data_IF_905606364357
#
_entry.id   IF_905606364357
#
_cell.length_a   1.000
_cell.length_b   1.000
_cell.length_c   1.000
_cell.angle_alpha   90.00
_cell.angle_beta   90.00
_cell.angle_gamma   90.00
#
_symmetry.space_group_name_H-M   'P 1'
#
loop_
_entity.id
_entity.type
_entity.pdbx_description
1 polymer ?
#
# COMPACT_ATOMS: atom_id res chain seq x y z
N UNK A 1 6.30 -21.87 -11.82
CA UNK A 1 7.03 -20.97 -11.72
C UNK A 1 8.54 -21.48 -10.50
N UNK A 2 9.46 -21.67 -10.39
CA UNK A 2 10.18 -22.11 -9.30
C UNK A 2 10.96 -20.63 -9.19
N UNK A 3 10.68 -20.53 -7.27
CA UNK A 3 10.41 -19.38 -6.92
C UNK A 3 12.07 -19.22 -6.44
N UNK A 4 12.77 -18.46 -6.59
CA UNK A 4 14.45 -17.71 -5.57
C UNK A 4 14.89 -18.94 -4.90
N UNK A 5 15.78 -19.53 -4.40
CA UNK A 5 16.34 -20.55 -3.62
C UNK A 5 17.05 -19.89 -2.58
N UNK A 6 17.59 -18.24 -2.85
CA UNK A 6 18.76 -17.64 -2.23
C UNK A 6 18.14 -16.24 -2.01
N UNK A 7 16.40 -16.27 -1.89
CA UNK A 7 15.60 -15.19 -0.82
C UNK A 7 15.26 -16.21 0.42
N UNK A 8 15.28 -15.48 1.95
CA UNK A 8 14.81 -15.89 3.12
C UNK A 8 13.37 -15.65 3.27
N UNK A 9 12.47 -16.33 3.68
CA UNK A 9 10.92 -15.96 3.66
C UNK A 9 10.31 -16.33 5.23
N UNK A 10 10.13 -15.52 5.65
CA UNK A 10 9.39 -15.55 7.38
C UNK A 10 7.78 -15.08 7.05
N UNK A 11 6.90 -15.94 7.00
CA UNK A 11 5.61 -15.94 6.28
C UNK A 11 4.88 -15.60 7.69
N UNK A 12 3.84 -15.24 7.47
CA UNK A 12 2.41 -15.21 8.21
C UNK A 12 2.95 -14.51 9.72
N UNK A 13 3.70 -13.64 9.71
CA UNK A 13 3.87 -12.70 10.83
C UNK A 13 2.80 -11.69 11.15
N UNK A 14 2.24 -11.74 12.70
CA UNK A 14 0.76 -10.95 12.84
C UNK A 14 1.72 -9.28 12.82
N UNK A 15 1.34 -8.60 12.07
CA UNK A 15 0.98 -7.03 12.50
C UNK A 15 0.47 -6.41 12.99
N UNK A 16 -1.42 -6.84 13.40
CA UNK A 16 -2.14 -7.07 14.71
C UNK A 16 -2.59 -8.60 15.10
N UNK A 17 -2.33 -8.41 16.47
CA UNK A 17 -2.85 -9.66 16.89
C UNK A 17 -3.95 -9.53 17.74
N UNK A 18 -5.06 -9.80 16.43
CA UNK A 18 -6.63 -10.47 16.89
C UNK A 18 -6.98 -11.67 15.85
N UNK A 19 -5.62 -12.50 15.78
CA UNK A 19 -5.86 -13.54 14.93
C UNK A 19 -6.60 -13.55 13.86
N UNK A 20 -7.06 -12.25 13.19
CA UNK A 20 -7.34 -12.51 11.42
C UNK A 20 -6.12 -12.84 10.59
N UNK A 21 -6.23 -13.51 9.98
CA UNK A 21 -5.56 -13.94 8.78
C UNK A 21 -5.21 -12.51 7.65
N UNK A 22 -6.05 -11.44 7.79
CA UNK A 22 -5.96 -10.36 6.65
C UNK A 22 -4.80 -9.38 7.74
N UNK A 23 -4.43 -9.55 8.84
CA UNK A 23 -3.32 -8.70 9.62
C UNK A 23 -1.95 -9.78 9.37
N UNK A 24 -1.90 -10.02 8.16
CA UNK A 24 -0.66 -11.30 8.35
C UNK A 24 0.32 -10.57 7.34
N UNK A 25 1.84 -10.66 7.59
CA UNK A 25 2.96 -9.54 6.83
C UNK A 25 3.64 -11.26 6.33
N UNK A 26 4.18 -10.62 5.28
CA UNK A 26 5.80 -11.99 4.87
C UNK A 26 7.07 -10.55 4.97
N UNK A 27 8.05 -11.12 5.33
CA UNK A 27 8.97 -10.45 5.19
C UNK A 27 10.55 -11.44 4.05
N UNK A 28 10.71 -11.14 3.16
CA UNK A 28 11.21 -11.36 2.17
C UNK A 28 13.02 -10.49 2.25
N UNK A 29 14.20 -11.37 2.15
CA UNK A 29 15.58 -10.85 2.34
C UNK A 29 16.15 -11.54 1.59
N UNK A 30 17.50 -11.54 0.96
CA UNK A 30 18.51 -12.23 0.37
C UNK A 30 18.92 -13.05 1.23
N UNK A 31 19.00 -14.20 1.39
CA UNK A 31 19.55 -15.61 2.26
C UNK A 31 20.90 -15.21 2.68
N UNK A 32 21.97 -14.94 1.83
CA UNK A 32 22.62 -14.45 2.61
C UNK A 32 23.38 -13.23 3.34
N UNK A 33 22.03 -12.04 3.28
CA UNK A 33 22.26 -10.91 3.82
C UNK A 33 23.25 -10.40 5.36
N UNK A 34 24.20 -9.70 5.18
CA UNK A 34 24.91 -9.85 6.44
C UNK A 34 24.54 -9.75 7.89
N UNK A 35 24.87 -11.12 7.90
CA UNK A 35 24.05 -10.88 9.93
C UNK A 35 24.41 -9.42 10.65
N UNK A 36 22.91 -9.27 11.16
CA UNK A 36 22.97 -7.61 11.64
C UNK A 36 22.74 -6.54 10.65
N UNK A 37 23.03 -6.49 9.67
CA UNK A 37 22.68 -5.49 8.78
C UNK A 37 20.83 -5.04 9.50
N UNK A 38 21.01 -3.73 8.87
CA UNK A 38 19.50 -3.24 8.89
C UNK A 38 19.32 -3.01 7.40
N UNK A 39 18.76 -3.58 6.64
CA UNK A 39 18.09 -3.56 4.88
C UNK A 39 17.02 -2.36 4.91
N UNK A 40 17.54 -1.66 4.02
CA UNK A 40 16.13 -0.86 3.27
C UNK A 40 14.93 -1.57 3.43
N UNK A 41 13.83 -0.63 3.41
CA UNK A 41 12.36 -1.48 3.70
C UNK A 41 11.34 -1.06 2.55
N UNK A 42 11.28 -1.96 1.69
CA UNK A 42 10.03 -1.95 0.52
C UNK A 42 8.49 -2.32 1.51
N UNK A 43 7.63 -1.83 1.83
CA UNK A 43 6.53 -2.54 2.09
C UNK A 43 5.67 -2.46 0.75
N UNK A 44 4.88 -3.68 0.48
CA UNK A 44 4.05 -4.16 -0.66
C UNK A 44 2.70 -4.30 -0.12
N UNK A 45 1.75 -3.55 -1.25
CA UNK A 45 0.18 -3.79 -1.17
C UNK A 45 -0.14 -4.56 -2.26
N UNK A 46 -0.79 -6.08 -2.17
CA UNK A 46 -1.33 -6.33 -3.44
C UNK A 46 -2.78 -5.91 -4.05
N UNK A 47 -2.58 -5.77 -5.22
CA UNK A 47 -4.01 -5.30 -6.07
C UNK A 47 -5.21 -6.53 -5.98
N UNK A 48 -6.15 -5.98 -6.87
CA UNK A 48 -7.54 -6.90 -6.24
C UNK A 48 -8.68 -6.26 -5.90
N UNK A 49 -8.67 -4.82 -6.71
CA UNK A 49 -9.81 -4.02 -6.58
C UNK A 49 -10.27 -3.60 -4.95
N UNK A 50 -9.61 -4.04 -4.09
CA UNK A 50 -10.08 -3.72 -2.69
C UNK A 50 -10.49 -5.02 -2.36
N UNK A 51 -11.08 -5.44 -3.06
CA UNK A 51 -12.08 -6.91 -3.03
C UNK A 51 -11.40 -8.45 -2.37
N UNK A 52 -10.65 -8.40 -3.31
CA UNK A 52 -9.88 -9.66 -3.36
C UNK A 52 -8.37 -9.45 -3.70
N UNK A 53 -7.46 -11.04 -3.82
CA UNK A 53 -6.27 -10.87 -3.24
C UNK A 53 -5.88 -11.33 -2.27
N UNK A 54 -4.56 -11.62 -1.90
CA UNK A 54 -3.67 -11.92 -0.39
C UNK A 54 -2.17 -11.25 -1.06
N UNK A 55 -1.40 -11.52 0.29
CA UNK A 55 0.28 -10.89 -0.14
C UNK A 55 0.82 -11.89 -1.09
N UNK A 56 -0.01 -13.48 -1.22
CA UNK A 56 1.17 -14.10 -2.38
C UNK A 56 0.64 -14.15 -3.73
N UNK A 57 -0.14 -13.01 -4.12
CA UNK A 57 -0.15 -12.68 -5.57
C UNK A 57 1.23 -11.63 -6.46
N UNK A 58 2.08 -11.09 -4.74
CA UNK A 58 3.15 -10.41 -5.54
C UNK A 58 4.45 -11.13 -4.50
N UNK A 59 4.47 -12.70 -4.49
CA UNK A 59 5.49 -12.73 -3.56
C UNK A 59 6.58 -13.03 -4.65
N UNK A 60 6.43 -13.57 -6.10
CA UNK A 60 7.62 -13.71 -6.77
C UNK A 60 8.53 -12.19 -7.15
N UNK A 61 7.50 -11.39 -7.24
CA UNK A 61 7.84 -9.62 -7.26
C UNK A 61 8.59 -9.36 -6.24
N UNK A 62 8.38 -9.57 -5.11
CA UNK A 62 9.05 -9.11 -4.04
C UNK A 62 10.60 -10.48 -3.80
N UNK A 63 10.16 -11.12 -3.63
CA UNK A 63 11.56 -12.15 -4.17
C UNK A 63 12.56 -11.78 -4.97
N UNK A 64 12.23 -10.92 -6.17
CA UNK A 64 12.91 -10.09 -7.00
C UNK A 64 13.42 -9.00 -6.46
N UNK A 65 12.75 -8.31 -5.82
CA UNK A 65 13.03 -7.11 -4.70
C UNK A 65 13.81 -7.38 -3.72
N UNK A 66 13.85 -8.43 -3.32
CA UNK A 66 14.80 -8.87 -1.69
C UNK A 66 16.23 -9.03 -2.42
N UNK A 67 16.27 -10.03 -3.62
CA UNK A 67 17.23 -10.18 -4.22
C UNK A 67 18.37 -8.83 -4.34
N UNK A 68 17.61 -7.58 -4.54
CA UNK A 68 18.58 -6.29 -4.97
C UNK A 68 18.64 -5.89 -3.88
N UNK A 69 18.94 -6.50 -2.85
CA UNK A 69 19.30 -5.94 -1.13
C UNK A 69 18.39 -5.11 -0.47
N UNK A 70 17.11 -5.35 -0.15
CA UNK A 70 15.84 -4.93 -0.05
C UNK A 70 15.56 -6.27 1.13
N UNK A 71 15.16 -5.30 2.38
CA UNK A 71 13.77 -6.04 2.84
C UNK A 71 12.70 -5.78 2.49
N UNK A 72 11.73 -6.64 1.95
CA UNK A 72 10.37 -6.60 0.93
C UNK A 72 9.17 -6.82 2.17
N UNK A 73 8.61 -6.23 2.55
CA UNK A 73 7.11 -6.82 3.54
C UNK A 73 6.04 -6.12 3.11
N UNK A 74 5.37 -7.53 3.02
CA UNK A 74 4.72 -8.02 1.80
C UNK A 74 3.10 -8.33 2.58
N UNK A 75 2.45 -7.33 2.57
CA UNK A 75 1.30 -6.99 3.55
C UNK A 75 -0.42 -7.57 3.03
N UNK A 76 -0.97 -8.68 4.17
CA UNK A 76 -2.44 -8.29 3.68
C UNK A 76 -3.06 -7.00 3.95
N UNK A 77 -3.88 -7.08 4.01
CA UNK A 77 -5.05 -6.51 4.51
C UNK A 77 -6.50 -6.40 4.28
N UNK A 78 -7.30 -6.05 5.36
CA UNK A 78 -8.63 -6.48 5.14
C UNK A 78 -9.12 -6.13 4.15
N UNK A 79 -10.76 -6.70 3.40
CA UNK A 79 -11.27 -6.70 1.82
C UNK A 79 -12.59 -6.20 2.13
N UNK A 80 -13.01 -5.49 1.48
CA UNK A 80 -14.42 -5.11 0.99
C UNK A 80 -14.80 -6.50 0.72
N UNK A 81 -16.47 -6.32 1.24
CA UNK A 81 -17.16 -5.79 2.49
C UNK A 81 -17.13 -6.07 3.67
N UNK A 82 -16.52 -7.18 4.09
CA UNK A 82 -16.10 -7.00 5.63
C UNK A 82 -15.85 -5.69 6.32
N UNK A 83 -14.89 -4.71 5.29
CA UNK A 83 -14.63 -3.56 6.21
C UNK A 83 -14.83 -2.24 5.16
N UNK A 84 -14.69 -1.03 5.55
CA UNK A 84 -14.76 -0.47 4.34
C UNK A 84 -13.50 0.50 3.98
N UNK A 85 -13.02 1.18 3.18
CA UNK A 85 -11.44 1.53 3.02
C UNK A 85 -11.06 2.39 3.68
N UNK A 86 -11.85 3.03 4.84
CA UNK A 86 -10.74 3.73 6.24
C UNK A 86 -10.45 2.85 6.76
N UNK A 87 -10.76 1.66 6.90
CA UNK A 87 -10.37 0.68 7.75
C UNK A 87 -9.57 -0.56 6.94
N UNK A 88 -9.28 -0.46 5.88
CA UNK A 88 -7.95 -1.06 4.76
C UNK A 88 -6.99 0.43 4.98
N UNK A 89 -7.72 1.53 5.57
CA UNK A 89 -6.09 2.87 4.98
C UNK A 89 -5.91 2.32 6.93
N UNK A 90 -6.22 2.28 7.94
CA UNK A 90 -5.99 2.00 9.30
C UNK A 90 -5.22 0.31 9.19
N UNK A 91 -5.23 -0.37 8.71
CA UNK A 91 -4.71 -1.62 8.75
C UNK A 91 -3.22 -1.55 7.96
N UNK A 92 -3.01 -0.74 6.49
CA UNK A 92 -1.69 -0.53 5.75
C UNK A 92 -0.72 0.56 7.23
N UNK A 93 -1.32 1.81 7.72
CA UNK A 93 -0.63 2.43 8.54
C UNK A 93 -0.42 1.52 9.49
N UNK A 94 -0.85 0.61 10.22
CA UNK A 94 -0.52 -0.73 11.01
C UNK A 94 0.69 -1.58 10.57
N UNK A 95 0.65 -1.26 9.02
CA UNK A 95 1.75 -2.25 9.20
C UNK A 95 3.07 -1.19 9.51
N UNK A 96 2.91 -0.10 8.84
CA UNK A 96 4.03 0.96 9.39
C UNK A 96 4.05 1.06 11.07
N UNK A 97 3.11 1.08 11.18
CA UNK A 97 3.76 0.79 12.87
C UNK A 97 4.42 -0.17 13.87
N UNK A 98 4.00 -1.39 13.08
CA UNK A 98 4.48 -2.50 13.07
C UNK A 98 6.20 -2.39 12.23
N UNK A 99 6.43 -1.87 11.47
CA UNK A 99 8.22 -1.91 11.65
C UNK A 99 9.14 -1.30 11.68
N UNK A 100 8.05 0.28 12.61
CA UNK A 100 8.36 1.44 13.43
C UNK A 100 8.89 0.45 14.58
N UNK A 101 8.03 -0.12 15.28
CA UNK A 101 7.89 -1.15 16.62
C UNK A 101 8.80 -2.25 16.95
N UNK A 102 8.86 -2.87 15.48
CA UNK A 102 9.31 -4.06 15.68
C UNK A 102 10.53 -4.94 14.60
N UNK A 103 10.76 -3.53 13.78
CA UNK A 103 11.34 -3.80 12.19
C UNK A 103 12.87 -4.19 12.71
N UNK A 104 13.42 -3.57 14.12
CA UNK A 104 14.92 -3.94 13.82
C UNK A 104 15.14 -5.43 14.42
N UNK A 105 13.98 -6.61 15.11
CA UNK A 105 13.89 -7.35 15.24
C UNK A 105 14.21 -8.41 14.34
N UNK A 106 13.55 -7.90 12.90
CA UNK A 106 13.83 -8.50 11.82
C UNK A 106 14.88 -7.92 10.75
N UNK A 107 15.90 -7.21 11.19
CA UNK A 107 16.77 -6.21 10.14
C UNK A 107 16.40 -5.51 9.51
N UNK A 108 14.76 -4.53 9.86
CA UNK A 108 14.34 -4.03 8.85
C UNK A 108 14.82 -2.80 9.74
N UNK A 109 15.16 -1.50 8.05
CA UNK A 109 15.58 -0.27 8.87
C UNK A 109 14.66 1.01 8.65
N UNK A 110 14.27 0.70 9.82
CA UNK A 110 12.84 2.17 9.75
C UNK A 110 13.44 3.67 9.29
N UNK A 111 14.36 3.77 9.23
CA UNK A 111 14.66 4.75 9.15
C UNK A 111 15.09 5.24 6.99
N UNK A 112 14.63 4.00 6.48
CA UNK A 112 14.90 3.80 4.68
C UNK A 112 13.77 2.92 4.25
N UNK A 113 12.33 3.44 4.28
CA UNK A 113 11.22 2.93 4.12
C UNK A 113 10.54 3.55 2.44
N UNK A 114 10.76 2.75 1.86
CA UNK A 114 9.45 3.01 0.67
C UNK A 114 8.57 2.08 0.73
N UNK A 115 7.27 2.77 -0.36
CA UNK A 115 6.17 1.99 -0.41
C UNK A 115 6.00 1.60 -1.61
N UNK A 116 5.11 0.61 -2.09
CA UNK A 116 5.13 -0.02 -2.95
C UNK A 116 3.27 -0.49 -3.09
N UNK A 117 2.72 -0.81 -4.37
CA UNK A 117 1.69 -1.29 -4.78
C UNK A 117 1.32 -1.20 -6.31
N UNK A 118 0.45 -2.30 -6.65
CA UNK A 118 0.38 -2.50 -8.01
C UNK A 118 -1.93 -2.10 -7.61
N UNK A 119 -2.28 -1.90 -9.25
CA UNK A 119 -3.63 -1.57 -9.10
C UNK A 119 -4.19 -0.42 -7.84
N UNK A 120 -5.28 -1.25 -7.26
CA UNK A 120 -5.48 -1.06 -5.84
C UNK A 120 -4.79 -0.98 -4.64
N UNK A 121 -3.81 -1.77 -4.59
CA UNK A 121 -2.46 -1.49 -3.67
C UNK A 121 -1.78 -0.37 -4.20
N UNK A 122 -1.83 -0.25 -5.24
CA UNK A 122 -1.07 1.62 -5.41
C UNK A 122 -1.96 2.38 -5.11
N UNK A 123 -3.69 2.46 -5.61
CA UNK A 123 -4.52 3.24 -4.66
C UNK A 123 -4.29 3.14 -2.70
N UNK A 124 -4.00 2.37 -2.31
CA UNK A 124 -3.83 2.17 -1.07
C UNK A 124 -2.62 2.70 -0.58
N UNK A 125 -1.46 2.65 -1.28
CA UNK A 125 -0.24 2.92 -1.21
C UNK A 125 -0.69 4.43 -0.96
N UNK A 126 -1.20 5.16 -2.31
CA UNK A 126 -1.01 6.03 -2.35
C UNK A 126 -1.68 7.54 -1.10
N UNK A 127 -2.89 6.57 -0.69
CA UNK A 127 -3.18 7.33 0.44
C UNK A 127 -2.84 7.31 1.64
N UNK A 128 -2.14 6.10 2.09
CA UNK A 128 -1.25 5.82 3.30
C UNK A 128 -0.09 6.98 3.18
N UNK A 129 0.44 7.16 2.38
CA UNK A 129 1.61 8.12 2.10
C UNK A 129 1.54 9.61 1.89
N UNK A 130 0.11 9.64 1.61
CA UNK A 130 -0.19 11.40 1.71
C UNK A 130 -0.96 11.34 3.43
N UNK A 131 -1.79 10.29 3.69
CA UNK A 131 -2.39 10.40 5.43
C UNK A 131 -1.12 10.69 6.35
N UNK A 132 -0.46 9.66 6.27
CA UNK A 132 0.73 9.66 7.23
C UNK A 132 2.08 10.90 6.84
N UNK A 133 2.13 11.11 5.96
CA UNK A 133 2.84 13.09 5.87
C UNK A 133 2.49 13.88 6.28
N UNK A 134 0.70 14.10 6.54
CA UNK A 134 -0.15 14.63 6.70
C UNK A 134 -0.89 15.01 7.54
N UNK A 135 -0.85 15.92 9.29
CA UNK A 135 -1.82 15.56 10.21
C UNK A 135 -2.98 15.95 9.72
N UNK A 136 -3.46 16.84 8.74
CA UNK A 136 -4.46 17.26 8.53
C UNK A 136 -5.15 16.19 7.71
N UNK A 137 -4.26 15.45 6.88
CA UNK A 137 -5.10 14.29 6.03
C UNK A 137 -5.58 13.27 6.97
N UNK A 138 -4.51 12.80 7.72
CA UNK A 138 -5.18 11.74 8.97
C UNK A 138 -5.63 11.62 9.46
N UNK A 139 -5.79 13.21 9.91
CA UNK A 139 -7.49 13.33 11.02
C UNK A 139 -8.80 13.37 10.35
N UNK A 140 -8.52 13.60 9.33
CA UNK A 140 -9.75 13.86 8.17
C UNK A 140 -10.12 12.55 8.04
N UNK A 141 -9.44 11.54 7.85
CA UNK A 141 -9.60 10.59 7.58
C UNK A 141 -9.82 9.64 8.65
N UNK A 142 -9.58 10.08 9.78
CA UNK A 142 -9.66 9.33 11.00
C UNK A 142 -8.32 8.30 11.14
N UNK A 143 -7.51 8.73 10.93
CA UNK A 143 -6.46 7.85 10.80
C UNK A 143 -5.05 8.76 11.57
N UNK A 144 -4.54 8.00 12.02
CA UNK A 144 -3.09 8.65 12.72
C UNK A 144 -1.91 8.79 12.09
N UNK A 145 -0.82 9.34 12.67
CA UNK A 145 0.76 9.41 11.47
C UNK A 145 1.37 7.93 12.22
N UNK A 146 1.80 7.01 11.44
CA UNK A 146 3.25 6.10 12.35
C UNK A 146 4.42 6.50 12.38
N UNK A 147 4.47 7.90 12.19
CA UNK A 147 6.13 8.20 12.34
C UNK A 147 7.45 7.46 11.72
N UNK A 148 6.92 6.69 11.05
CA UNK A 148 7.88 6.50 9.16
C UNK A 148 8.14 7.33 8.37
N UNK A 149 9.35 8.24 8.38
CA UNK A 149 9.27 9.10 6.71
C UNK A 149 9.43 7.82 6.08
N UNK A 150 8.02 8.20 4.72
CA UNK A 150 8.39 7.26 3.60
C UNK A 150 8.80 8.03 2.88
N UNK A 151 10.27 7.37 2.03
CA UNK A 151 11.17 8.04 1.00
C UNK A 151 10.94 8.53 -0.46
N UNK A 152 9.75 7.58 -0.24
CA UNK A 152 9.62 6.87 -2.13
C UNK A 152 7.97 6.00 -2.00
N UNK A 153 7.16 6.64 -2.96
CA UNK A 153 6.29 5.91 -3.62
C UNK A 153 6.70 5.09 -4.70
N UNK A 154 6.45 3.75 -5.39
CA UNK A 154 6.53 3.42 -6.18
C UNK A 154 5.10 2.32 -6.93
N UNK A 155 4.61 3.10 -7.88
CA UNK A 155 2.84 2.08 -7.72
C UNK A 155 3.58 2.01 -9.59
N UNK A 156 2.68 0.90 -9.50
CA UNK A 156 2.05 -0.56 -10.95
C UNK A 156 0.90 -0.28 -11.21
N UNK A 157 0.32 0.56 -12.08
CA UNK A 157 -0.87 0.42 -12.71
C UNK A 157 -2.27 1.31 -11.92
N UNK A 158 -1.80 1.84 -10.76
CA UNK A 158 -2.30 2.30 -9.58
C UNK A 158 -3.98 2.71 -10.30
N UNK A 159 -4.75 2.05 -9.68
CA UNK A 159 -6.14 2.61 -9.15
C UNK A 159 -6.59 3.31 -8.62
N UNK A 160 -6.15 4.88 -9.16
CA UNK A 160 -6.43 5.61 -7.98
C UNK A 160 -7.80 6.44 -7.93
N UNK A 161 -8.47 6.39 -9.67
CA UNK A 161 -9.82 6.99 -9.70
C UNK A 161 -10.94 6.02 -8.84
N UNK A 162 -11.40 5.99 -7.69
CA UNK A 162 -11.82 5.55 -7.02
C UNK A 162 -13.85 6.15 -7.03
N UNK A 163 -13.35 6.88 -7.70
CA UNK A 163 -15.45 7.62 -8.45
C UNK A 163 -15.70 6.63 -9.38
N UNK A 164 -17.07 5.58 -9.07
CA UNK A 164 -17.69 5.96 -10.43
C UNK A 164 -18.39 6.99 -11.21
N UNK A 165 -17.86 7.55 -12.26
CA UNK A 165 -17.91 8.06 -12.83
C UNK A 165 -18.72 8.45 -14.35
N UNK A 166 -18.80 9.19 -15.21
CA UNK A 166 -19.63 9.10 -16.86
C UNK A 166 -18.67 7.84 -17.40
N UNK A 167 -17.43 7.28 -17.19
CA UNK A 167 -16.21 6.66 -17.60
C UNK A 167 -16.59 5.18 -16.86
N UNK A 168 -18.09 4.46 -15.82
CA UNK A 168 -18.19 3.22 -15.50
C UNK A 168 -18.00 2.33 -16.24
N UNK A 169 -16.66 1.68 -16.13
CA UNK A 169 -16.58 0.64 -16.66
C UNK A 169 -16.80 -0.49 -15.10
N UNK A 170 -16.72 -1.95 -15.79
CA UNK A 170 -17.25 -2.79 -14.59
C UNK A 170 -16.59 -2.79 -13.04
N UNK A 171 -15.50 -1.90 -12.58
CA UNK A 171 -14.67 -2.00 -12.01
C UNK A 171 -15.62 -0.95 -11.00
N UNK A 172 -16.30 0.51 -11.94
CA UNK A 172 -16.44 1.02 -10.56
C UNK A 172 -18.04 0.46 -9.83
N UNK A 173 -18.31 -0.75 -10.72
CA UNK A 173 -19.50 -1.42 -9.87
C UNK A 173 -19.12 -1.95 -9.46
N UNK A 174 -17.85 -2.38 -8.94
CA UNK A 174 -17.01 -3.30 -7.61
C UNK A 174 -17.15 -2.33 -6.66
N UNK A 175 -16.64 -0.67 -6.91
CA UNK A 175 -15.87 0.47 -6.02
C UNK A 175 -17.59 0.60 -5.41
N UNK A 176 -18.49 0.44 -5.71
CA UNK A 176 -20.04 1.05 -4.65
C UNK A 176 -19.73 0.82 -3.66
N UNK A 177 -19.39 -0.64 -3.09
CA UNK A 177 -19.18 -0.95 -1.47
C UNK A 177 -18.32 -0.71 -0.79
N UNK A 178 -17.18 0.03 -1.46
CA UNK A 178 -16.01 0.43 -0.54
C UNK A 178 -16.24 1.42 0.65
N UNK A 179 -17.33 2.19 0.32
CA UNK A 179 -17.83 3.22 1.39
C UNK A 179 -19.11 2.87 2.05
N UNK A 180 -18.84 1.84 2.88
CA UNK A 180 -20.37 1.14 3.53
C UNK A 180 -20.92 2.25 4.30
N UNK A 181 -20.52 3.28 5.07
CA UNK A 181 -21.27 3.83 5.90
C UNK A 181 -21.44 5.52 5.63
N UNK A 182 -22.59 6.37 6.22
CA UNK A 182 -22.72 7.31 5.84
C UNK A 182 -20.96 8.60 6.39
N UNK A 183 -20.98 7.79 7.80
CA UNK A 183 -19.32 8.56 8.09
C UNK A 183 -18.19 8.13 7.12
N UNK A 184 -18.07 7.03 6.81
CA UNK A 184 -17.02 6.68 5.34
C UNK A 184 -16.96 7.76 4.49
N UNK A 185 -18.41 7.81 3.92
CA UNK A 185 -18.78 9.11 2.89
C UNK A 185 -18.17 10.51 2.91
N UNK A 186 -18.66 11.00 4.46
CA UNK A 186 -17.87 12.00 5.07
C UNK A 186 -16.63 12.37 4.96
N UNK A 187 -15.92 11.26 5.53
CA UNK A 187 -14.32 11.28 5.42
C UNK A 187 -13.37 11.17 4.33
N UNK A 188 -14.50 10.07 3.69
CA UNK A 188 -13.13 10.06 2.29
C UNK A 188 -13.62 10.73 1.16
N UNK A 189 -15.15 10.98 0.55
CA UNK A 189 -15.71 11.46 -0.40
C UNK A 189 -14.93 13.10 -0.89
N UNK A 190 -14.45 14.11 -0.13
CA UNK A 190 -13.99 14.59 -0.61
C UNK A 190 -12.54 14.29 -1.01
N UNK A 191 -11.53 14.01 -0.48
CA UNK A 191 -10.31 12.58 -1.19
C UNK A 191 -10.65 12.16 -1.99
N UNK A 192 -11.64 11.41 -2.53
CA UNK A 192 -11.74 10.90 -3.96
C UNK A 192 -11.12 11.64 -5.26
N UNK A 193 -11.22 12.97 -4.90
CA UNK A 193 -10.68 13.97 -5.97
C UNK A 193 -9.05 14.38 -5.17
N UNK A 194 -8.71 13.91 -6.78
CA UNK A 194 -7.02 13.75 -6.90
C UNK A 194 -6.03 14.89 -6.31
N UNK A 195 -6.78 15.89 -6.87
CA UNK A 195 -6.10 17.69 -6.60
C UNK A 195 -6.10 17.79 -5.25
N UNK A 196 -7.64 17.87 -4.80
CA UNK A 196 -7.45 17.79 -2.84
C UNK A 196 -6.44 16.67 -2.30
N UNK A 197 -6.79 15.55 -2.24
CA UNK A 197 -6.03 14.23 -2.14
C UNK A 197 -4.35 14.80 -1.65
N UNK A 198 -3.98 15.21 -2.91
CA UNK A 198 -2.37 16.06 -2.87
C UNK A 198 -1.98 17.04 -2.45
N UNK A 199 -3.13 18.15 -2.39
CA UNK A 199 -2.92 19.44 -2.14
C UNK A 199 -2.96 19.05 -0.74
N UNK A 200 -3.78 18.46 0.50
CA UNK A 200 -4.03 18.34 1.68
C UNK A 200 -3.04 17.26 2.25
N UNK A 201 -2.40 16.33 1.16
CA UNK A 201 -1.78 15.29 2.20
C UNK A 201 -0.33 15.76 1.82
N UNK A 202 0.66 15.09 2.25
CA UNK A 202 2.48 15.00 1.81
C UNK A 202 2.70 14.09 1.16
N UNK A 203 3.14 13.93 -0.21
CA UNK A 203 3.53 12.37 -0.58
C UNK A 203 5.20 12.74 -1.08
N UNK A 204 5.64 11.51 -1.35
CA UNK A 204 7.05 11.55 -1.21
C UNK A 204 7.11 11.55 -2.48
N UNK A 205 8.23 11.89 -2.94
CA UNK A 205 8.51 11.51 -4.61
C UNK A 205 7.86 10.31 -5.11
N UNK A 206 7.25 10.24 -6.10
CA UNK A 206 6.26 9.22 -6.37
C UNK A 206 7.09 8.35 -8.30
N UNK A 207 7.48 7.15 -8.38
CA UNK A 207 7.81 6.73 -9.30
C UNK A 207 6.44 6.00 -10.29
N UNK A 208 5.67 6.18 -11.06
CA UNK A 208 4.76 5.35 -12.02
C UNK A 208 5.02 4.39 -13.04
N UNK A 209 4.54 3.42 -12.73
CA UNK A 209 4.76 2.26 -14.21
C UNK A 209 3.10 1.87 -14.64
N UNK A 210 2.94 1.94 -15.74
CA UNK A 210 1.78 1.71 -16.78
C UNK A 210 2.21 1.20 -18.13
N UNK A 211 1.15 0.65 -18.57
CA UNK A 211 1.36 0.23 -19.98
C UNK A 211 0.42 1.22 -20.88
N UNK A 212 0.67 1.09 -22.01
CA UNK A 212 -0.61 1.83 -22.58
C UNK A 212 -1.71 0.83 -23.23
N UNK A 213 -1.40 -0.13 -23.15
CA UNK A 213 -2.44 -1.21 -23.03
C UNK A 213 -3.64 -1.69 -22.25
N UNK A 214 -3.16 -1.06 -20.46
CA UNK A 214 -3.50 -1.07 -19.54
C UNK A 214 -4.85 -0.27 -19.71
N UNK A 215 -6.49 -1.22 -19.13
CA UNK A 215 -7.17 -0.65 -19.10
C UNK A 215 -7.41 0.64 -18.15
N UNK A 216 -6.36 1.05 -17.49
CA UNK A 216 -6.70 2.11 -15.93
C UNK A 216 -5.48 2.78 -16.48
N UNK A 217 -5.00 3.06 -17.73
CA UNK A 217 -3.34 3.98 -17.78
C UNK A 217 -3.79 5.49 -17.41
N UNK A 218 -5.44 5.52 -17.66
CA UNK A 218 -5.68 6.98 -17.61
C UNK A 218 -5.48 7.20 -16.27
N UNK A 219 -5.83 6.44 -15.41
CA UNK A 219 -5.31 6.43 -13.63
C UNK A 219 -3.99 7.48 -13.58
N UNK A 220 -2.85 6.85 -14.10
CA UNK A 220 -1.48 7.11 -14.03
C UNK A 220 -1.24 8.66 -14.84
N UNK A 221 -1.96 8.41 -16.05
CA UNK A 221 -1.48 10.24 -16.75
C UNK A 221 -2.40 11.29 -15.94
N UNK A 222 -3.57 11.20 -15.33
CA UNK A 222 -4.18 11.77 -14.66
C UNK A 222 -3.37 12.41 -13.10
N UNK A 223 -2.91 11.42 -12.87
CA UNK A 223 -2.03 11.72 -11.22
C UNK A 223 -1.15 12.43 -11.88
N UNK A 224 0.31 11.62 -12.69
CA UNK A 224 0.78 12.81 -13.36
C UNK A 224 1.02 14.07 -13.24
N UNK A 225 -0.58 14.41 -14.29
CA UNK A 225 -0.47 15.94 -14.50
C UNK A 225 -1.09 16.54 -13.24
N UNK A 226 -1.60 15.87 -11.89
CA UNK A 226 -1.69 16.89 -10.78
C UNK A 226 -0.17 17.20 -10.46
N UNK A 227 0.57 16.22 -10.07
CA UNK A 227 1.87 16.49 -9.35
C UNK A 227 2.76 17.31 -10.05
N UNK A 228 2.61 17.63 -11.22
CA UNK A 228 3.27 18.37 -12.33
C UNK A 228 2.60 19.94 -12.54
#
# INVERSE_FOLDING_TARGET
QLLPDDVSRLKDIAYVHDGDAAHLLDIYTLADAEEGAALPVIVDFHGGGLYYGNKENNECRDMLLARQGFAVVNANYRLVPSVSFPAQLADAMAVLDWIRDHGAEYGLDAERVCVTGDSAGGALALYLCAANGSTQLAGALGLWQSGIEVHALVVTSGMFRLQGGVHANALSYYMEGYLQTPADHIKVNPYLDLDKLIVDGDVPPIYMITSVEDFIADNTYELARILH
#
